data_IF_358704059057
#
_entry.id   IF_358704059057
#
_cell.length_a   1.000
_cell.length_b   1.000
_cell.length_c   1.000
_cell.angle_alpha   90.00
_cell.angle_beta   90.00
_cell.angle_gamma   90.00
#
_symmetry.space_group_name_H-M   'P 1'
#
loop_
_entity.id
_entity.type
_entity.pdbx_description
1 polymer ?
#
# COMPACT_ATOMS: atom_id res chain seq x y z
N UNK A 1 -185.29 50.51 -75.02
CA UNK A 1 -185.30 51.24 -74.22
C UNK A 1 -185.46 52.26 -74.33
N UNK A 2 -187.02 53.07 -74.49
CA UNK A 2 -187.11 54.80 -74.94
C UNK A 2 -186.58 55.01 -76.21
N UNK A 3 -187.11 55.39 -77.70
CA UNK A 3 -187.44 56.46 -78.32
C UNK A 3 -187.55 58.17 -77.66
N UNK A 4 -187.38 58.65 -78.91
CA UNK A 4 -188.03 58.64 -80.35
C UNK A 4 -187.31 60.08 -81.45
N UNK A 5 -187.92 60.23 -82.19
CA UNK A 5 -187.10 60.76 -83.52
C UNK A 5 -186.97 61.47 -84.74
N UNK A 6 -186.40 61.38 -85.68
CA UNK A 6 -185.99 62.45 -86.72
C UNK A 6 -186.23 63.47 -87.29
N UNK A 7 -185.40 63.83 -87.94
CA UNK A 7 -184.91 64.87 -89.25
C UNK A 7 -183.51 65.46 -89.41
N UNK A 8 -182.88 65.52 -89.84
CA UNK A 8 -182.73 65.38 -91.94
C UNK A 8 -183.30 66.85 -92.19
N UNK A 9 -182.04 67.63 -92.68
CA UNK A 9 -181.45 68.72 -93.79
C UNK A 9 -181.88 70.01 -93.50
N UNK A 10 -181.33 71.14 -93.71
CA UNK A 10 -180.99 71.34 -95.51
C UNK A 10 -179.88 72.70 -95.59
N UNK A 11 -179.27 73.29 -96.42
CA UNK A 11 -178.95 74.12 -97.09
C UNK A 11 -179.19 75.68 -97.05
N UNK A 12 -178.28 76.68 -97.60
CA UNK A 12 -178.15 77.50 -98.25
C UNK A 12 -177.19 78.42 -98.53
N UNK A 13 -176.81 78.88 -100.02
CA UNK A 13 -176.75 79.52 -100.73
C UNK A 13 -175.96 80.84 -100.86
N UNK A 14 -175.46 81.53 -101.80
CA UNK A 14 -175.74 82.09 -103.32
C UNK A 14 -174.44 82.51 -104.12
N UNK A 15 -175.01 82.53 -105.43
CA UNK A 15 -173.65 82.64 -106.87
C UNK A 15 -172.78 81.84 -106.92
N UNK A 16 -173.52 80.31 -108.33
CA UNK A 16 -174.87 80.34 -108.57
C UNK A 16 -175.40 79.17 -109.29
N UNK A 17 -176.33 77.96 -108.52
CA UNK A 17 -176.88 77.02 -109.33
C UNK A 17 -175.65 75.72 -110.12
N UNK A 18 -175.38 75.11 -109.05
CA UNK A 18 -175.41 73.63 -109.48
C UNK A 18 -176.02 72.64 -108.22
N UNK A 19 -176.74 71.66 -107.98
CA UNK A 19 -176.73 70.77 -107.28
C UNK A 19 -176.29 69.77 -107.04
N UNK A 20 -175.73 69.58 -105.78
CA UNK A 20 -174.62 69.25 -105.48
C UNK A 20 -175.14 67.58 -104.28
N UNK A 21 -174.71 66.72 -104.76
CA UNK A 21 -175.19 64.96 -104.36
C UNK A 21 -174.69 65.21 -102.41
N UNK A 22 -175.36 64.62 -101.84
CA UNK A 22 -174.97 64.14 -100.55
C UNK A 22 -173.94 63.60 -99.93
N UNK A 23 -172.59 63.97 -99.15
CA UNK A 23 -171.40 63.60 -98.87
C UNK A 23 -171.93 61.27 -98.89
N UNK A 24 -170.64 60.63 -99.20
CA UNK A 24 -170.86 59.28 -99.19
C UNK A 24 -170.78 58.99 -97.42
N UNK A 25 -171.80 57.83 -97.32
CA UNK A 25 -171.54 57.12 -95.61
C UNK A 25 -170.81 56.69 -94.97
N UNK A 26 -170.43 56.59 -93.56
CA UNK A 26 -169.02 56.28 -92.95
C UNK A 26 -168.67 54.63 -93.59
N UNK A 27 -169.21 53.87 -93.86
CA UNK A 27 -169.21 52.31 -94.44
C UNK A 27 -168.32 52.97 -95.99
N UNK A 28 -168.32 53.89 -96.22
CA UNK A 28 -167.51 54.35 -97.92
C UNK A 28 -166.04 54.70 -97.52
N UNK A 29 -165.91 55.40 -96.32
CA UNK A 29 -164.92 55.96 -95.53
C UNK A 29 -163.78 55.05 -95.05
N UNK A 30 -164.37 54.09 -94.82
CA UNK A 30 -163.40 52.56 -94.10
C UNK A 30 -163.00 52.00 -95.06
N UNK A 31 -163.62 51.86 -96.52
CA UNK A 31 -162.53 51.32 -97.59
C UNK A 31 -161.58 51.68 -97.83
N UNK A 32 -161.32 53.20 -97.73
CA UNK A 32 -160.72 53.85 -98.66
C UNK A 32 -159.13 54.11 -97.71
N UNK A 33 -159.34 53.62 -96.38
CA UNK A 33 -158.56 53.01 -94.77
C UNK A 33 -157.76 51.58 -95.64
N UNK A 34 -158.38 50.74 -96.13
CA UNK A 34 -158.10 49.19 -96.63
C UNK A 34 -156.71 49.35 -97.64
N UNK A 35 -156.35 50.39 -98.11
CA UNK A 35 -155.46 50.55 -99.33
C UNK A 35 -154.16 51.64 -99.04
N UNK A 36 -153.22 51.43 -97.97
CA UNK A 36 -151.92 51.74 -98.02
C UNK A 36 -150.89 50.50 -97.84
N UNK A 37 -149.97 50.18 -98.75
CA UNK A 37 -148.52 49.49 -98.23
C UNK A 37 -147.59 50.20 -97.74
N UNK A 38 -147.68 50.38 -96.40
CA UNK A 38 -145.97 50.75 -96.52
C UNK A 38 -145.28 50.16 -94.82
N UNK A 39 -146.27 48.86 -94.43
CA UNK A 39 -146.12 48.68 -93.38
C UNK A 39 -144.94 47.02 -93.28
N UNK A 40 -145.20 46.54 -94.83
CA UNK A 40 -144.39 45.36 -94.65
C UNK A 40 -142.75 45.29 -95.48
N UNK A 41 -142.04 46.40 -96.11
CA UNK A 41 -140.58 46.72 -96.63
C UNK A 41 -139.86 47.26 -95.30
N UNK A 42 -140.27 47.75 -94.24
CA UNK A 42 -139.19 47.91 -93.17
C UNK A 42 -138.59 47.10 -92.46
N UNK A 43 -139.14 46.37 -92.36
CA UNK A 43 -139.06 44.85 -90.75
C UNK A 43 -138.09 43.77 -91.56
N UNK A 44 -138.09 43.90 -93.27
CA UNK A 44 -137.44 42.98 -94.50
C UNK A 44 -136.06 43.02 -94.42
N UNK A 45 -135.80 44.36 -94.47
CA UNK A 45 -134.66 45.07 -94.47
C UNK A 45 -133.39 45.09 -92.60
N UNK A 46 -134.38 45.06 -92.01
CA UNK A 46 -133.74 45.15 -90.76
C UNK A 46 -133.47 43.61 -90.56
N UNK A 47 -134.76 42.59 -90.88
CA UNK A 47 -134.23 41.11 -90.52
C UNK A 47 -132.80 40.82 -91.43
N UNK A 48 -132.81 41.05 -92.82
CA UNK A 48 -131.66 40.44 -93.39
C UNK A 48 -130.09 41.41 -92.95
N UNK A 49 -130.34 42.18 -92.25
CA UNK A 49 -128.96 43.03 -91.42
C UNK A 49 -128.99 42.24 -90.24
N UNK A 50 -129.67 42.32 -89.29
CA UNK A 50 -129.99 41.17 -88.19
C UNK A 50 -129.52 39.58 -88.70
N UNK A 51 -129.69 38.98 -89.62
CA UNK A 51 -129.15 37.88 -89.89
C UNK A 51 -127.26 38.23 -90.17
N UNK A 52 -127.10 39.45 -91.31
CA UNK A 52 -126.05 40.06 -91.78
C UNK A 52 -124.94 40.05 -90.07
N UNK A 53 -125.55 40.91 -89.52
CA UNK A 53 -124.74 40.67 -88.17
C UNK A 53 -124.61 39.50 -87.25
N UNK A 54 -125.18 38.31 -87.19
CA UNK A 54 -125.39 37.65 -86.58
C UNK A 54 -124.42 36.25 -87.28
N UNK A 55 -124.34 36.46 -88.39
CA UNK A 55 -123.37 35.76 -89.43
C UNK A 55 -121.91 36.41 -89.91
N UNK A 56 -122.04 37.65 -89.49
CA UNK A 56 -120.35 38.60 -89.38
C UNK A 56 -120.20 38.14 -87.74
N UNK A 57 -120.82 38.23 -86.73
CA UNK A 57 -120.47 37.76 -85.73
C UNK A 57 -120.01 36.39 -85.25
N UNK A 58 -120.52 35.57 -85.54
CA UNK A 58 -120.07 33.82 -85.93
C UNK A 58 -119.04 33.94 -86.33
N UNK A 59 -119.04 34.16 -87.69
CA UNK A 59 -117.34 34.15 -88.03
C UNK A 59 -116.51 35.63 -87.74
N UNK A 60 -116.64 36.08 -87.17
CA UNK A 60 -115.49 37.06 -86.03
C UNK A 60 -114.97 35.87 -84.72
N UNK A 61 -116.42 35.71 -83.92
CA UNK A 61 -115.74 34.21 -82.97
C UNK A 61 -114.87 33.06 -83.40
N UNK A 62 -115.63 32.46 -84.71
CA UNK A 62 -114.65 31.86 -85.40
C UNK A 62 -113.15 31.88 -85.50
N UNK A 63 -112.96 33.66 -86.05
CA UNK A 63 -111.43 33.76 -86.80
C UNK A 63 -110.58 33.96 -85.02
N UNK A 64 -111.58 34.74 -84.05
CA UNK A 64 -110.95 34.73 -82.87
C UNK A 64 -110.74 33.31 -82.38
N UNK A 65 -111.68 32.54 -82.41
CA UNK A 65 -111.27 31.27 -81.52
C UNK A 65 -109.75 30.78 -82.76
N UNK A 66 -110.01 30.29 -83.43
CA UNK A 66 -108.62 30.37 -84.63
C UNK A 66 -107.46 30.56 -84.30
N UNK A 67 -107.68 31.55 -83.83
CA UNK A 67 -106.16 33.13 -83.53
C UNK A 67 -106.08 32.52 -82.01
N UNK A 68 -106.69 32.69 -81.36
CA UNK A 68 -106.73 32.07 -80.20
C UNK A 68 -105.82 30.37 -79.85
N UNK A 69 -106.32 29.31 -80.35
CA UNK A 69 -105.89 28.09 -80.40
C UNK A 69 -104.25 28.42 -81.50
N UNK A 70 -104.29 29.30 -82.54
CA UNK A 70 -102.60 29.43 -82.70
C UNK A 70 -101.60 30.03 -81.96
N UNK A 71 -102.27 30.96 -81.47
CA UNK A 71 -101.48 31.91 -79.75
C UNK A 71 -100.95 30.68 -78.49
N UNK A 72 -102.36 29.68 -78.31
CA UNK A 72 -102.15 28.73 -77.27
C UNK A 72 -100.77 27.78 -77.69
N UNK A 73 -101.10 26.83 -79.55
CA UNK A 73 -100.24 26.33 -79.46
C UNK A 73 -98.55 26.84 -79.56
N UNK A 74 -98.41 28.37 -80.15
CA UNK A 74 -97.10 28.91 -79.83
C UNK A 74 -96.80 29.32 -78.64
N UNK A 75 -97.81 29.50 -77.58
CA UNK A 75 -97.33 29.56 -76.46
C UNK A 75 -96.60 28.31 -75.84
N UNK A 76 -97.44 27.24 -75.90
CA UNK A 76 -96.74 25.78 -75.83
C UNK A 76 -95.63 25.54 -76.32
N UNK A 77 -95.31 26.03 -77.34
CA UNK A 77 -94.18 25.65 -78.03
C UNK A 77 -93.14 26.45 -77.85
N UNK A 78 -93.55 27.74 -77.55
CA UNK A 78 -92.44 29.10 -76.62
C UNK A 78 -92.10 28.16 -75.65
N UNK A 79 -92.92 27.67 -74.71
CA UNK A 79 -92.57 27.33 -73.68
C UNK A 79 -92.03 26.16 -73.87
N UNK A 80 -91.95 24.98 -74.21
CA UNK A 80 -91.02 23.66 -74.76
C UNK A 80 -89.58 24.17 -75.02
N UNK A 81 -89.46 25.07 -76.05
CA UNK A 81 -88.19 25.59 -76.12
C UNK A 81 -87.34 26.15 -75.15
N UNK A 82 -88.35 26.81 -74.12
CA UNK A 82 -87.60 27.25 -73.21
C UNK A 82 -87.50 26.66 -72.03
N UNK A 83 -88.24 25.13 -71.36
CA UNK A 83 -87.92 24.54 -70.82
C UNK A 83 -86.65 23.60 -71.39
N UNK A 84 -86.60 23.22 -72.64
CA UNK A 84 -85.41 22.70 -72.97
C UNK A 84 -84.36 23.57 -73.12
N UNK A 85 -84.09 24.40 -73.30
CA UNK A 85 -83.09 25.86 -73.15
C UNK A 85 -82.33 25.70 -71.56
N UNK A 86 -83.42 25.66 -70.40
CA UNK A 86 -83.47 26.10 -69.06
C UNK A 86 -82.67 24.22 -68.90
N UNK A 87 -83.09 23.04 -69.26
CA UNK A 87 -82.47 22.14 -69.05
C UNK A 87 -81.30 21.74 -69.60
N UNK A 88 -80.96 21.93 -70.90
CA UNK A 88 -79.53 22.24 -71.46
C UNK A 88 -78.83 22.94 -70.68
N UNK A 89 -79.12 24.41 -70.38
CA UNK A 89 -78.31 25.22 -69.26
C UNK A 89 -77.80 24.76 -67.85
N UNK A 90 -78.96 24.20 -67.40
CA UNK A 90 -78.42 23.42 -66.18
C UNK A 90 -77.70 22.40 -66.10
N UNK A 91 -77.62 21.25 -67.32
CA UNK A 91 -76.99 19.74 -67.82
C UNK A 91 -75.71 20.47 -67.87
N UNK A 92 -75.60 21.39 -68.62
CA UNK A 92 -74.17 22.18 -68.87
C UNK A 92 -73.69 22.92 -67.77
N UNK A 93 -74.13 23.48 -67.24
CA UNK A 93 -74.28 24.11 -65.35
C UNK A 93 -73.20 23.13 -64.56
N UNK A 94 -74.05 21.62 -64.28
CA UNK A 94 -73.93 20.93 -63.70
C UNK A 94 -72.81 19.99 -64.53
N UNK A 95 -72.84 19.88 -65.02
CA UNK A 95 -71.34 19.26 -66.36
C UNK A 95 -69.94 20.49 -65.43
N UNK A 96 -70.19 21.43 -65.95
CA UNK A 96 -69.21 22.38 -65.56
C UNK A 96 -68.80 22.52 -64.04
N UNK A 97 -69.61 22.52 -63.08
CA UNK A 97 -69.61 22.54 -62.05
C UNK A 97 -68.97 21.11 -61.38
N UNK A 98 -69.15 19.77 -62.05
CA UNK A 98 -68.69 18.77 -62.05
C UNK A 98 -67.17 18.33 -62.08
N UNK A 99 -66.80 18.89 -63.25
CA UNK A 99 -65.72 19.01 -63.89
C UNK A 99 -64.92 20.13 -63.23
N UNK A 100 -65.15 21.07 -62.73
CA UNK A 100 -64.33 22.07 -61.96
C UNK A 100 -64.03 21.68 -60.75
N UNK A 101 -65.18 20.94 -59.85
CA UNK A 101 -64.93 19.78 -59.00
C UNK A 101 -63.67 19.11 -58.91
N UNK A 102 -64.24 18.35 -59.92
CA UNK A 102 -63.36 17.03 -59.82
C UNK A 102 -61.70 17.71 -60.75
N UNK A 103 -61.41 18.84 -61.05
CA UNK A 103 -60.20 18.73 -61.15
C UNK A 103 -59.49 19.89 -60.35
N UNK A 104 -60.45 20.55 -58.98
CA UNK A 104 -59.99 20.92 -57.67
C UNK A 104 -59.61 19.79 -56.76
N UNK A 105 -60.70 18.71 -56.52
CA UNK A 105 -60.07 17.65 -56.05
C UNK A 105 -59.12 17.22 -56.58
N UNK A 106 -58.39 16.94 -57.25
CA UNK A 106 -57.23 16.43 -58.15
C UNK A 106 -55.87 17.36 -57.35
N UNK A 107 -55.94 18.56 -57.79
CA UNK A 107 -55.42 19.73 -57.52
C UNK A 107 -54.79 19.29 -56.06
N UNK A 108 -55.82 19.15 -55.28
CA UNK A 108 -55.88 19.01 -54.03
C UNK A 108 -55.11 17.66 -53.37
N UNK A 109 -55.49 16.37 -54.13
CA UNK A 109 -54.96 15.37 -53.84
C UNK A 109 -53.22 15.42 -53.91
N UNK A 110 -52.89 15.94 -55.51
CA UNK A 110 -51.82 16.33 -55.71
C UNK A 110 -50.70 17.28 -55.07
N UNK A 111 -51.37 18.40 -53.98
CA UNK A 111 -50.53 19.07 -53.12
C UNK A 111 -50.92 18.48 -51.95
N UNK A 112 -51.55 18.15 -50.95
CA UNK A 112 -51.35 17.01 -50.08
C UNK A 112 -50.42 15.72 -50.44
N UNK A 113 -50.29 14.95 -51.69
CA UNK A 113 -49.62 14.23 -52.17
C UNK A 113 -47.88 14.65 -51.91
N UNK A 114 -48.09 16.10 -52.07
CA UNK A 114 -46.35 16.39 -51.88
C UNK A 114 -45.82 16.51 -50.56
N UNK A 115 -46.98 17.20 -49.51
CA UNK A 115 -46.58 17.76 -48.57
C UNK A 115 -46.35 16.63 -47.57
N UNK A 116 -47.17 15.36 -47.92
CA UNK A 116 -47.07 14.06 -46.99
C UNK A 116 -45.92 13.63 -47.72
N UNK A 117 -45.09 13.59 -49.17
CA UNK A 117 -44.01 12.98 -49.35
C UNK A 117 -42.81 14.29 -48.59
N UNK A 118 -42.72 15.08 -48.23
CA UNK A 118 -42.06 15.71 -47.60
C UNK A 118 -41.90 15.94 -45.75
N UNK A 119 -43.23 15.63 -45.63
CA UNK A 119 -43.48 15.97 -44.29
C UNK A 119 -42.85 14.51 -43.74
N UNK A 120 -43.40 12.82 -44.46
CA UNK A 120 -42.30 11.76 -44.66
C UNK A 120 -40.69 11.57 -44.64
N UNK A 121 -40.51 12.45 -45.25
CA UNK A 121 -38.56 12.80 -45.77
C UNK A 121 -38.29 13.57 -44.41
N UNK A 122 -38.66 14.62 -44.07
CA UNK A 122 -38.21 15.49 -42.83
C UNK A 122 -37.71 14.45 -41.72
N UNK A 123 -39.43 13.33 -41.38
CA UNK A 123 -39.42 12.95 -40.13
C UNK A 123 -38.60 11.66 -40.22
N UNK A 124 -38.42 11.56 -41.17
CA UNK A 124 -36.98 10.35 -41.77
C UNK A 124 -36.16 10.55 -41.59
N UNK A 125 -35.36 11.59 -41.82
CA UNK A 125 -34.64 12.12 -41.48
C UNK A 125 -34.33 12.85 -39.68
N UNK A 126 -35.35 13.19 -39.25
CA UNK A 126 -35.09 13.31 -37.76
C UNK A 126 -35.08 12.07 -37.04
N UNK A 127 -35.37 10.74 -37.77
CA UNK A 127 -35.53 9.61 -36.93
C UNK A 127 -34.35 9.26 -37.24
N UNK A 128 -33.80 9.58 -38.76
CA UNK A 128 -32.11 8.83 -38.92
C UNK A 128 -31.03 9.95 -37.54
N UNK A 129 -31.50 10.88 -37.88
CA UNK A 129 -30.89 11.92 -36.79
C UNK A 129 -30.55 11.50 -35.61
N UNK A 130 -31.95 11.67 -34.65
CA UNK A 130 -31.77 10.61 -33.35
C UNK A 130 -31.23 9.65 -33.15
N UNK A 131 -31.35 8.54 -33.78
CA UNK A 131 -30.63 6.93 -33.99
C UNK A 131 -29.23 7.59 -33.88
N UNK A 132 -29.20 8.25 -35.15
CA UNK A 132 -27.45 8.10 -34.89
C UNK A 132 -27.28 8.74 -33.28
N UNK A 133 -27.76 10.34 -32.89
CA UNK A 133 -27.26 10.47 -31.47
C UNK A 133 -27.55 10.03 -30.69
N UNK A 134 -28.52 8.99 -30.66
CA UNK A 134 -28.26 8.14 -29.47
C UNK A 134 -27.34 6.72 -29.44
N UNK A 135 -26.80 6.33 -31.10
CA UNK A 135 -25.75 5.67 -31.02
C UNK A 135 -24.37 6.23 -30.45
N UNK A 136 -24.48 7.62 -30.91
CA UNK A 136 -22.86 8.31 -30.38
C UNK A 136 -23.04 7.64 -29.00
N UNK A 137 -24.09 8.45 -28.38
CA UNK A 137 -24.49 8.56 -26.46
C UNK A 137 -24.06 7.23 -26.26
N UNK A 138 -24.23 5.78 -26.66
CA UNK A 138 -24.47 4.32 -26.70
C UNK A 138 -22.69 4.44 -26.08
N UNK A 139 -22.10 4.68 -27.52
CA UNK A 139 -20.99 4.57 -27.55
C UNK A 139 -20.07 5.49 -26.37
N UNK A 140 -19.71 6.32 -26.54
CA UNK A 140 -19.47 7.20 -25.51
C UNK A 140 -19.76 6.37 -24.09
N UNK A 141 -21.16 5.91 -23.66
CA UNK A 141 -21.36 5.43 -22.49
C UNK A 141 -20.30 4.07 -22.14
N UNK A 142 -20.30 3.19 -23.08
CA UNK A 142 -19.61 2.49 -23.15
C UNK A 142 -18.01 2.80 -23.20
N UNK A 143 -17.17 3.58 -24.03
CA UNK A 143 -16.19 3.89 -23.61
C UNK A 143 -15.66 4.30 -22.38
N UNK A 144 -16.51 5.53 -21.79
CA UNK A 144 -16.59 5.84 -20.42
C UNK A 144 -16.15 4.52 -19.19
N UNK A 145 -17.37 3.56 -19.47
CA UNK A 145 -17.52 2.31 -18.91
C UNK A 145 -16.24 1.61 -18.88
N UNK A 146 -15.19 1.58 -20.53
CA UNK A 146 -13.78 0.70 -20.58
C UNK A 146 -13.00 1.37 -19.52
N UNK A 147 -12.57 2.21 -19.92
CA UNK A 147 -11.97 3.31 -19.59
C UNK A 147 -12.08 3.27 -18.23
N UNK A 148 -13.16 3.15 -17.62
CA UNK A 148 -13.02 3.29 -15.74
C UNK A 148 -12.33 1.44 -15.52
N UNK A 149 -12.98 0.94 -15.99
CA UNK A 149 -12.46 -0.41 -15.94
C UNK A 149 -10.70 -0.92 -16.30
N UNK A 150 -10.44 0.23 -17.07
CA UNK A 150 -9.05 -0.28 -17.54
C UNK A 150 -8.51 0.72 -16.57
N UNK A 151 -8.45 1.78 -15.98
CA UNK A 151 -8.36 2.98 -15.01
C UNK A 151 -7.84 2.02 -13.69
N UNK A 152 -8.96 1.22 -13.25
CA UNK A 152 -8.87 0.04 -12.29
C UNK A 152 -8.21 -0.84 -12.12
N UNK A 153 -8.46 -1.49 -13.34
CA UNK A 153 -7.34 -2.45 -13.18
C UNK A 153 -5.65 -1.88 -13.33
N UNK A 154 -4.80 -0.94 -13.73
CA UNK A 154 -3.73 -0.07 -13.88
C UNK A 154 -3.56 -0.25 -12.41
N UNK A 155 -4.64 0.47 -11.32
CA UNK A 155 -4.42 0.83 -10.31
C UNK A 155 -4.05 -0.21 -9.69
N UNK A 156 -4.77 -1.37 -9.63
CA UNK A 156 -4.32 -2.72 -9.25
C UNK A 156 -3.21 -3.67 -9.43
N UNK A 157 -2.98 -2.83 -10.91
CA UNK A 157 -1.52 -3.15 -10.64
C UNK A 157 -0.63 -2.78 -10.47
N UNK A 158 -0.83 -1.07 -10.27
CA UNK A 158 0.02 -0.26 -9.87
C UNK A 158 0.79 -1.00 -8.41
N UNK A 159 -0.65 -1.27 -7.64
CA UNK A 159 -0.74 -1.65 -5.95
C UNK A 159 -0.03 -2.93 -5.95
N UNK A 160 -0.26 -4.07 -6.74
CA UNK A 160 0.23 -5.30 -6.55
C UNK A 160 1.61 -5.36 -6.89
N UNK A 161 1.85 -4.11 -7.60
CA UNK A 161 3.39 -4.15 -8.23
C UNK A 161 4.78 -3.52 -6.93
N UNK A 162 3.87 -2.42 -6.28
CA UNK A 162 4.18 -1.80 -5.02
C UNK A 162 4.08 -3.04 -3.79
N UNK A 163 3.42 -3.87 -3.37
CA UNK A 163 3.31 -4.62 -2.65
C UNK A 163 4.37 -5.71 -2.77
N UNK A 164 4.52 -6.19 -3.88
CA UNK A 164 5.65 -7.13 -4.65
C UNK A 164 6.90 -6.85 -4.20
N UNK A 165 7.24 -5.32 -4.71
CA UNK A 165 8.51 -4.77 -4.44
C UNK A 165 8.96 -4.45 -3.31
N UNK A 166 7.43 -3.56 -1.90
CA UNK A 166 7.80 -3.87 -0.99
C UNK A 166 8.41 -5.03 -0.02
N UNK A 167 7.44 -6.13 -0.62
CA UNK A 167 8.24 -7.86 0.11
C UNK A 167 9.39 -8.06 -0.40
N UNK A 168 9.68 -7.60 -1.42
CA UNK A 168 11.22 -8.00 -1.76
C UNK A 168 11.89 -7.69 -1.01
N UNK A 169 11.98 -6.05 -1.04
CA UNK A 169 12.64 -5.15 -0.12
C UNK A 169 13.04 -5.48 1.37
N UNK A 170 11.81 -5.92 1.50
CA UNK A 170 11.58 -6.70 3.25
C UNK A 170 12.52 -7.53 3.72
N UNK A 171 12.10 -8.46 2.29
CA UNK A 171 13.01 -10.20 2.55
C UNK A 171 14.52 -9.79 1.99
N UNK A 172 15.08 -9.10 1.03
CA UNK A 172 16.42 -8.30 0.62
C UNK A 172 16.71 -7.44 1.92
N UNK A 173 16.13 -7.05 3.07
CA UNK A 173 17.01 -5.90 4.13
C UNK A 173 16.76 -7.05 4.64
N UNK A 174 15.84 -8.23 5.77
CA UNK A 174 16.21 -9.01 6.13
C UNK A 174 17.14 -9.88 5.81
N UNK A 175 17.58 -10.67 4.46
CA UNK A 175 19.11 -11.47 4.50
C UNK A 175 20.26 -10.36 4.76
N UNK A 176 20.02 -9.23 4.52
CA UNK A 176 21.57 -8.70 4.31
C UNK A 176 21.19 -8.11 6.07
N UNK A 177 20.55 -8.39 7.16
CA UNK A 177 20.67 -7.92 8.49
C UNK A 177 21.28 -9.67 8.63
N UNK A 178 20.79 -10.42 8.51
CA UNK A 178 21.30 -11.69 8.77
C UNK A 178 22.25 -12.05 7.99
N UNK A 179 22.92 -11.58 6.78
CA UNK A 179 24.10 -11.91 6.97
C UNK A 179 25.44 -10.74 7.67
N UNK A 180 25.10 -9.55 7.66
CA UNK A 180 25.72 -8.90 8.39
C UNK A 180 25.78 -9.20 10.30
N UNK A 181 24.79 -9.55 10.45
CA UNK A 181 25.05 -10.96 11.58
C UNK A 181 25.41 -11.68 11.48
N UNK A 182 25.40 -12.89 10.98
CA UNK A 182 26.12 -13.40 10.66
C UNK A 182 28.08 -13.53 10.89
N UNK A 183 28.79 -12.23 9.93
CA UNK A 183 29.32 -11.58 9.57
C UNK A 183 29.92 -11.17 11.33
N UNK A 184 29.05 -10.73 11.73
CA UNK A 184 29.22 -10.27 13.31
C UNK A 184 30.11 -11.22 13.86
N UNK A 185 28.83 -12.25 13.91
CA UNK A 185 29.46 -13.98 14.91
C UNK A 185 30.91 -13.98 14.30
N UNK A 186 31.08 -14.50 13.21
CA UNK A 186 32.21 -14.92 12.66
C UNK A 186 33.09 -14.02 13.69
N UNK A 187 33.69 -12.61 13.34
CA UNK A 187 34.64 -11.46 14.16
C UNK A 187 34.80 -12.13 15.46
N UNK A 188 33.78 -12.09 15.73
CA UNK A 188 33.39 -11.91 17.60
C UNK A 188 34.16 -13.72 17.89
N UNK A 189 33.83 -14.78 16.84
CA UNK A 189 34.20 -15.92 17.20
C UNK A 189 36.20 -15.68 16.91
N UNK A 190 36.18 -15.65 15.95
CA UNK A 190 37.81 -15.12 15.50
C UNK A 190 38.36 -14.40 16.45
N UNK A 191 38.28 -13.50 17.34
CA UNK A 191 38.49 -12.30 18.25
C UNK A 191 38.65 -13.06 19.56
N UNK A 192 37.86 -14.52 19.91
CA UNK A 192 37.87 -15.40 20.89
C UNK A 192 39.03 -16.11 20.96
N UNK A 193 38.81 -16.56 19.29
CA UNK A 193 40.09 -17.53 18.89
C UNK A 193 41.19 -16.63 19.67
N UNK A 194 41.38 -15.57 18.63
CA UNK A 194 42.52 -14.79 19.03
C UNK A 194 42.88 -14.69 20.59
N UNK A 195 41.96 -14.30 21.33
CA UNK A 195 42.41 -13.82 22.42
C UNK A 195 42.90 -14.97 23.68
N UNK A 196 42.02 -16.24 23.31
CA UNK A 196 43.01 -17.72 23.74
C UNK A 196 44.10 -17.91 23.28
N UNK A 197 44.19 -17.53 22.04
CA UNK A 197 45.76 -17.96 21.35
C UNK A 197 46.53 -17.00 22.55
N UNK A 198 46.44 -15.60 22.77
CA UNK A 198 47.09 -14.64 23.04
C UNK A 198 47.16 -14.86 24.71
N UNK A 199 46.14 -15.33 25.51
CA UNK A 199 46.69 -16.31 27.00
C UNK A 199 47.28 -17.27 27.01
N UNK A 200 46.94 -18.33 25.96
CA UNK A 200 48.02 -19.04 25.64
C UNK A 200 49.59 -18.94 26.02
N UNK A 201 49.51 -17.59 24.99
CA UNK A 201 51.18 -17.29 24.77
C UNK A 201 51.59 -16.62 25.62
N UNK A 202 50.55 -15.63 26.56
CA UNK A 202 51.44 -15.18 27.74
C UNK A 202 51.40 -16.10 29.16
N UNK A 203 50.42 -17.09 29.02
CA UNK A 203 50.75 -18.21 29.53
C UNK A 203 52.26 -19.20 29.43
N UNK A 204 52.52 -19.31 28.64
CA UNK A 204 53.45 -20.01 28.10
C UNK A 204 54.84 -18.80 28.34
N UNK A 205 54.94 -17.73 28.30
CA UNK A 205 56.02 -16.92 28.57
C UNK A 205 56.31 -16.29 30.29
N UNK A 206 54.59 -16.31 30.88
CA UNK A 206 54.98 -16.54 32.37
C UNK A 206 56.00 -17.67 32.80
N UNK A 207 55.48 -19.17 32.47
CA UNK A 207 55.89 -20.05 32.64
C UNK A 207 57.14 -20.39 32.33
N UNK A 208 58.01 -19.62 31.27
CA UNK A 208 59.13 -19.86 30.76
C UNK A 208 60.27 -18.97 31.50
N UNK A 209 59.81 -17.71 31.75
CA UNK A 209 60.11 -16.34 32.79
C UNK A 209 60.31 -17.10 34.02
N UNK A 210 59.43 -17.69 34.58
CA UNK A 210 59.37 -18.31 36.23
C UNK A 210 60.81 -19.49 35.85
N UNK A 211 60.93 -20.47 34.97
CA UNK A 211 61.63 -21.03 34.80
C UNK A 211 63.19 -20.62 34.77
N UNK A 212 63.02 -19.57 33.97
CA UNK A 212 64.53 -18.55 34.14
C UNK A 212 64.84 -18.03 35.39
N UNK A 213 64.14 -17.53 35.78
CA UNK A 213 64.15 -16.85 37.43
C UNK A 213 64.71 -17.67 38.45
N UNK A 214 63.93 -19.23 38.15
CA UNK A 214 63.95 -20.08 39.06
C UNK A 214 65.53 -20.67 38.89
N UNK A 215 66.26 -21.11 37.54
CA UNK A 215 67.16 -21.18 37.46
C UNK A 215 68.49 -20.06 37.87
N UNK A 216 68.24 -18.59 37.70
CA UNK A 216 69.22 -17.37 38.11
C UNK A 216 68.93 -17.37 39.16
N UNK A 217 68.01 -17.62 40.32
CA UNK A 217 67.86 -17.69 41.92
C UNK A 217 68.95 -18.96 42.20
N UNK A 218 68.86 -20.07 41.75
CA UNK A 218 69.42 -21.57 41.98
C UNK A 218 71.10 -21.49 41.42
N UNK A 219 71.20 -20.49 40.34
CA UNK A 219 73.04 -20.26 40.17
C UNK A 219 73.42 -19.14 41.33
N UNK A 220 72.37 -17.85 41.69
CA UNK A 220 72.67 -17.05 42.79
C UNK A 220 73.17 -17.91 44.13
N UNK A 221 71.81 -18.74 44.51
CA UNK A 221 72.23 -19.31 45.86
C UNK A 221 73.77 -20.43 45.66
N UNK A 222 74.17 -21.02 44.20
CA UNK A 222 74.93 -22.13 44.02
C UNK A 222 76.27 -21.15 44.57
N UNK A 223 76.59 -19.61 43.80
CA UNK A 223 77.90 -19.14 44.23
C UNK A 223 77.84 -18.61 45.67
N UNK A 224 76.50 -18.26 46.24
CA UNK A 224 76.29 -18.05 47.55
C UNK A 224 76.91 -19.16 48.41
N UNK A 225 76.57 -20.68 48.50
CA UNK A 225 76.87 -21.27 48.85
C UNK A 225 78.71 -21.69 48.74
N UNK A 226 78.83 -21.83 47.60
CA UNK A 226 80.42 -22.31 47.16
C UNK A 226 81.19 -20.80 47.95
N UNK A 227 80.96 -19.62 47.52
CA UNK A 227 81.58 -18.23 48.28
C UNK A 227 81.63 -19.05 50.13
N UNK A 228 80.62 -18.98 50.51
CA UNK A 228 80.42 -19.39 52.24
C UNK A 228 81.56 -20.63 52.48
N UNK A 229 81.24 -21.51 51.51
CA UNK A 229 82.14 -23.19 51.78
C UNK A 229 83.89 -22.37 51.80
N UNK A 230 84.31 -21.69 50.80
CA UNK A 230 85.19 -21.23 50.49
C UNK A 230 85.79 -20.57 51.61
N UNK A 231 85.19 -19.57 51.94
CA UNK A 231 85.41 -18.50 53.09
C UNK A 231 85.76 -19.48 54.58
N UNK A 232 84.75 -20.52 55.21
CA UNK A 232 84.95 -21.29 56.00
C UNK A 232 86.29 -22.33 55.67
N UNK A 233 86.35 -22.88 54.42
CA UNK A 233 87.68 -23.20 54.03
C UNK A 233 89.05 -22.60 54.60
N UNK A 234 88.88 -21.54 54.16
CA UNK A 234 90.33 -20.18 54.47
C UNK A 234 90.36 -19.57 55.67
N UNK A 235 89.03 -19.71 56.93
CA UNK A 235 89.12 -19.62 58.21
C UNK A 235 89.79 -21.24 58.91
N UNK A 236 89.40 -21.94 58.35
CA UNK A 236 89.62 -23.43 58.62
C UNK A 236 91.45 -23.44 58.38
N UNK A 237 91.52 -22.87 57.82
CA UNK A 237 93.12 -23.49 57.12
C UNK A 237 93.66 -21.84 58.07
N UNK A 238 93.22 -21.07 58.17
CA UNK A 238 94.10 -19.83 58.89
C UNK A 238 94.14 -20.24 60.50
N UNK A 239 93.47 -20.98 61.24
CA UNK A 239 92.98 -21.53 62.44
C UNK A 239 93.74 -23.26 62.48
N UNK A 240 93.79 -23.85 61.61
CA UNK A 240 95.27 -25.40 61.40
C UNK A 240 96.62 -24.27 61.23
N UNK A 241 96.94 -23.02 60.34
CA UNK A 241 97.82 -22.48 60.62
C UNK A 241 98.60 -21.88 62.03
N UNK A 242 97.45 -21.04 62.23
CA UNK A 242 98.04 -20.78 63.73
C UNK A 242 97.73 -22.13 65.07
N UNK A 243 97.25 -22.77 64.81
CA UNK A 243 97.15 -23.73 66.12
C UNK A 243 98.52 -24.68 65.49
N UNK A 244 98.91 -24.79 64.45
CA UNK A 244 100.35 -25.45 64.01
C UNK A 244 101.64 -24.56 64.76
N UNK A 245 101.32 -23.25 64.51
CA UNK A 245 102.45 -22.32 65.31
C UNK A 245 102.71 -22.39 67.10
N UNK A 246 101.42 -22.60 67.60
CA UNK A 246 101.15 -22.59 69.06
C UNK A 246 101.71 -23.87 69.09
N UNK A 247 101.35 -24.97 68.56
CA UNK A 247 102.06 -26.26 68.92
C UNK A 247 103.56 -26.36 68.87
N UNK A 248 104.35 -25.49 67.74
CA UNK A 248 105.77 -25.59 67.61
C UNK A 248 105.97 -24.66 68.87
N UNK A 249 105.39 -23.88 68.91
CA UNK A 249 106.09 -23.03 70.15
C UNK A 249 105.74 -23.69 71.53
N UNK A 250 104.95 -24.57 71.68
CA UNK A 250 105.00 -25.38 73.13
C UNK A 250 106.10 -26.81 72.60
N UNK A 251 106.18 -27.44 71.15
CA UNK A 251 107.54 -28.38 71.55
C UNK A 251 108.79 -27.48 71.59
N UNK A 252 108.97 -26.37 71.45
CA UNK A 252 110.26 -25.72 71.78
C UNK A 252 110.31 -25.58 72.96
N UNK A 253 109.36 -24.98 73.85
CA UNK A 253 109.58 -25.02 75.26
C UNK A 253 109.63 -26.83 75.97
N UNK A 254 108.93 -28.09 75.47
CA UNK A 254 109.06 -28.67 76.06
C UNK A 254 110.52 -29.20 75.54
N UNK A 255 111.06 -29.20 74.51
CA UNK A 255 112.47 -29.47 74.41
C UNK A 255 113.38 -28.92 75.64
N UNK A 256 113.33 -27.91 75.36
CA UNK A 256 113.74 -26.50 76.04
C UNK A 256 113.76 -27.30 77.88
N UNK A 257 112.65 -27.42 78.12
CA UNK A 257 112.45 -28.65 79.67
C UNK A 257 113.05 -29.71 79.48
N UNK A 258 112.52 -30.38 78.65
CA UNK A 258 113.38 -31.47 78.48
C UNK A 258 115.21 -31.99 78.36
N UNK A 259 115.53 -30.95 78.09
CA UNK A 259 117.05 -30.55 77.87
C UNK A 259 117.43 -30.03 79.72
N UNK A 260 116.58 -29.29 79.93
CA UNK A 260 116.77 -28.92 81.40
C UNK A 260 117.03 -30.18 82.72
N UNK A 261 116.05 -31.06 82.17
CA UNK A 261 115.75 -32.40 82.67
C UNK A 261 116.85 -33.46 82.62
N UNK A 262 117.34 -33.83 81.24
CA UNK A 262 118.50 -34.19 81.01
C UNK A 262 119.94 -33.59 82.18
N UNK A 263 120.08 -32.04 81.60
CA UNK A 263 120.87 -31.26 82.21
C UNK A 263 120.71 -31.80 84.09
N UNK A 264 119.80 -31.77 84.41
CA UNK A 264 119.69 -32.09 85.89
C UNK A 264 119.93 -33.52 85.94
N UNK A 265 119.44 -34.52 85.34
CA UNK A 265 119.72 -36.00 85.25
C UNK A 265 121.12 -36.11 85.41
N UNK A 266 122.02 -35.56 84.67
CA UNK A 266 123.68 -35.57 84.18
C UNK A 266 124.27 -35.08 85.83
N UNK A 267 123.64 -33.69 86.28
CA UNK A 267 124.53 -32.98 87.56
C UNK A 267 124.17 -33.98 88.74
N UNK A 268 122.77 -34.92 89.05
CA UNK A 268 122.54 -35.76 89.65
C UNK A 268 123.27 -37.14 89.74
N UNK A 269 123.43 -37.43 88.58
CA UNK A 269 124.95 -38.32 88.52
C UNK A 269 125.59 -38.15 89.03
N UNK A 270 126.81 -36.86 88.33
CA UNK A 270 127.58 -36.96 89.16
C UNK A 270 127.75 -36.37 90.47
N UNK A 271 126.87 -35.92 91.07
CA UNK A 271 126.27 -35.95 92.67
C UNK A 271 126.66 -37.29 93.19
N UNK A 272 125.95 -38.05 92.87
CA UNK A 272 125.80 -39.80 93.40
C UNK A 272 126.90 -40.67 93.03
N UNK A 273 127.57 -40.27 91.84
CA UNK A 273 129.21 -40.83 92.08
C UNK A 273 129.87 -40.03 93.06
N UNK A 274 129.86 -38.55 93.07
CA UNK A 274 130.53 -37.97 94.20
C UNK A 274 130.54 -38.44 95.34
N UNK A 275 129.01 -39.05 95.86
CA UNK A 275 128.83 -39.45 96.84
C UNK A 275 129.52 -40.86 97.27
N UNK A 276 128.92 -41.49 95.90
CA UNK A 276 129.91 -43.19 96.42
C UNK A 276 130.93 -42.97 96.33
N UNK A 277 131.79 -42.44 95.99
CA UNK A 277 133.12 -41.82 95.94
C UNK A 277 133.84 -41.96 97.34
N UNK A 278 132.99 -40.69 98.07
CA UNK A 278 133.15 -40.40 99.19
C UNK A 278 132.51 -41.61 100.41
N UNK A 279 131.68 -41.96 100.23
CA UNK A 279 131.06 -43.19 100.78
C UNK A 279 131.87 -44.22 100.63
N UNK A 280 133.04 -44.58 99.81
CA UNK A 280 134.03 -45.75 99.55
C UNK A 280 135.55 -45.34 100.68
N UNK A 281 135.41 -43.68 100.12
CA UNK A 281 136.81 -43.29 100.82
C UNK A 281 136.27 -43.00 103.04
N UNK A 282 135.03 -43.20 103.12
CA UNK A 282 134.93 -43.48 104.68
C UNK A 282 134.92 -45.00 104.92
N UNK A 283 134.53 -46.04 104.00
CA UNK A 283 134.62 -46.96 104.16
C UNK A 283 136.04 -47.48 104.48
N UNK A 284 136.86 -46.75 103.26
CA UNK A 284 138.48 -47.72 103.39
C UNK A 284 139.17 -46.55 104.26
N UNK A 285 138.78 -45.72 105.14
CA UNK A 285 138.81 -44.98 106.53
C UNK A 285 138.91 -45.82 107.51
N UNK A 286 137.53 -45.93 108.03
CA UNK A 286 136.87 -47.18 108.41
C UNK A 286 137.58 -48.65 108.50
N UNK A 287 138.20 -49.25 107.76
CA UNK A 287 139.06 -50.44 107.76
C UNK A 287 140.19 -49.51 107.56
N UNK A 288 141.02 -48.94 107.56
CA UNK A 288 142.69 -48.73 108.52
C UNK A 288 141.99 -48.38 109.89
N UNK A 289 141.29 -47.63 110.37
CA UNK A 289 141.31 -47.88 111.71
C UNK A 289 140.90 -48.57 112.11
N UNK A 290 139.84 -49.79 111.90
CA UNK A 290 139.69 -50.99 111.90
C UNK A 290 141.04 -51.47 112.16
N UNK A 291 141.93 -51.67 111.14
CA UNK A 291 143.30 -52.55 110.81
C UNK A 291 144.34 -52.26 111.90
N UNK A 292 143.97 -50.61 112.28
CA UNK A 292 145.21 -49.54 113.69
C UNK A 292 144.13 -50.66 114.91
N UNK A 293 142.94 -50.46 115.25
CA UNK A 293 142.95 -50.81 116.51
C UNK A 293 143.19 -52.46 116.42
N UNK A 294 143.40 -53.43 115.19
CA UNK A 294 143.31 -54.51 115.75
C UNK A 294 144.44 -55.01 115.82
N UNK A 295 145.38 -53.81 115.19
CA UNK A 295 146.84 -54.17 115.74
C UNK A 295 148.02 -53.45 117.08
N UNK A 296 146.58 -52.83 117.44
CA UNK A 296 147.33 -52.29 118.15
C UNK A 296 146.51 -52.52 119.76
N UNK A 297 145.65 -53.07 119.66
CA UNK A 297 144.20 -53.89 120.78
C UNK A 297 144.45 -54.71 120.59
N UNK A 298 145.16 -56.16 120.73
CA UNK A 298 144.62 -57.61 119.97
C UNK A 298 143.49 -58.29 121.01
N UNK A 299 143.55 -57.22 122.29
CA UNK A 299 142.89 -57.98 123.44
C UNK A 299 140.70 -57.27 122.99
N UNK A 300 140.80 -56.46 122.23
CA UNK A 300 139.30 -56.09 122.12
C UNK A 300 138.49 -56.70 121.14
N UNK A 301 137.82 -57.15 121.48
CA UNK A 301 136.29 -57.71 120.78
C UNK A 301 135.59 -57.28 119.15
N UNK A 302 135.75 -57.65 118.33
CA UNK A 302 135.15 -57.22 117.17
C UNK A 302 133.69 -56.46 117.14
N UNK A 303 133.68 -55.09 117.30
CA UNK A 303 132.33 -54.33 118.12
C UNK A 303 132.83 -53.33 119.06
N UNK A 304 133.93 -53.40 119.86
CA UNK A 304 133.81 -52.23 121.20
C UNK A 304 134.21 -51.01 120.41
N UNK A 305 134.78 -51.10 119.07
CA UNK A 305 135.49 -49.79 118.93
C UNK A 305 134.59 -49.14 117.74
N UNK A 306 133.26 -49.42 117.78
CA UNK A 306 132.16 -48.98 116.73
C UNK A 306 131.68 -47.52 117.00
N UNK A 307 132.05 -47.07 117.97
CA UNK A 307 131.83 -45.41 118.47
C UNK A 307 132.23 -44.51 117.65
N UNK A 308 133.82 -44.92 117.65
CA UNK A 308 134.47 -44.03 117.19
C UNK A 308 134.26 -43.55 115.49
N UNK A 309 133.54 -44.59 115.24
CA UNK A 309 132.95 -44.17 113.52
C UNK A 309 131.42 -44.95 113.49
N UNK A 310 130.50 -44.06 113.57
CA UNK A 310 129.26 -44.85 113.63
C UNK A 310 128.34 -45.20 112.26
N UNK A 311 128.29 -46.18 112.19
CA UNK A 311 127.45 -46.98 111.12
C UNK A 311 126.57 -45.94 110.95
N UNK A 312 126.42 -45.68 109.18
CA UNK A 312 125.58 -44.80 108.31
C UNK A 312 124.59 -46.49 108.04
N UNK A 313 123.65 -46.46 107.89
CA UNK A 313 122.47 -47.10 107.50
C UNK A 313 122.27 -46.94 105.42
N UNK A 314 123.12 -48.10 104.75
CA UNK A 314 122.78 -47.70 103.46
C UNK A 314 121.61 -46.89 102.77
N UNK A 315 121.28 -46.16 101.99
CA UNK A 315 119.69 -45.31 101.84
C UNK A 315 119.55 -46.12 100.66
N UNK A 316 118.32 -46.70 100.70
CA UNK A 316 117.98 -47.52 99.77
C UNK A 316 116.72 -46.68 99.50
N UNK A 317 116.54 -46.29 97.90
CA UNK A 317 115.69 -45.65 97.09
C UNK A 317 114.57 -46.77 96.99
N UNK A 318 113.48 -45.83 97.74
CA UNK A 318 112.10 -46.18 97.25
C UNK A 318 111.80 -45.52 95.94
N UNK A 319 111.17 -46.12 94.69
CA UNK A 319 110.67 -45.52 93.70
C UNK A 319 109.15 -45.69 94.17
N UNK A 320 108.97 -44.12 93.73
CA UNK A 320 107.74 -43.45 93.25
C UNK A 320 106.61 -44.56 92.69
N UNK A 321 104.94 -44.54 92.39
CA UNK A 321 104.62 -44.85 91.66
C UNK A 321 103.66 -44.17 90.90
N UNK A 322 103.38 -44.45 89.76
CA UNK A 322 103.40 -44.05 88.37
C UNK A 322 101.93 -43.30 88.70
N UNK A 323 101.51 -41.66 87.62
CA UNK A 323 100.46 -42.02 86.79
C UNK A 323 98.84 -42.42 87.10
N UNK A 324 98.04 -41.50 87.37
CA UNK A 324 96.44 -41.45 86.84
C UNK A 324 96.33 -40.49 86.31
N UNK A 325 96.13 -40.70 84.87
CA UNK A 325 94.79 -39.57 83.97
C UNK A 325 93.72 -39.74 84.00
N UNK A 326 92.78 -38.77 84.54
CA UNK A 326 91.63 -38.15 84.56
C UNK A 326 91.54 -37.79 83.49
N UNK A 327 90.30 -38.40 82.51
CA UNK A 327 90.30 -38.25 81.14
C UNK A 327 88.49 -37.57 81.20
N UNK A 328 88.52 -35.91 81.74
CA UNK A 328 86.74 -35.57 81.20
C UNK A 328 86.41 -35.80 80.25
N UNK A 329 85.32 -36.36 79.97
CA UNK A 329 84.31 -36.52 79.18
C UNK A 329 82.71 -36.26 79.36
N UNK A 330 82.57 -35.26 78.25
CA UNK A 330 81.28 -34.52 78.20
C UNK A 330 80.76 -35.06 77.49
#
# INVERSE_FOLDING_TARGET
MIRNPDFDSFVCCAICSKIISPPPSPATFYRIREYKPFKTRYYTHQDILEIGASIQQELHSKREAEIQEHMEKMKAELWSQAKMHTEDAVEKALKEAAANHNAFVQDLKQKHGKELREAVRKAKAEVQQAVVDEQKREVEAVEQRMAHRLQRALLERARGKAQAMAEARSQEKGAALNETAREQRKHLDQLKEADVLAEELYHKNIEQLKKEKSQAMNVALGIIQRKNRCETEKQLKEAESLHHHELEKVMITLEAAENQVKTLIQKLEKMTAWKDSLETEIQATRHAFQKYIDATFPNLSPGQAYFILPLRKAFQQTDTPKEAEESDKE
#
